data_IF_382384960714
#
_entry.id   IF_382384960714
#
_cell.length_a   1.000
_cell.length_b   1.000
_cell.length_c   1.000
_cell.angle_alpha   90.00
_cell.angle_beta   90.00
_cell.angle_gamma   90.00
#
_symmetry.space_group_name_H-M   'P 1'
#
loop_
_entity.id
_entity.type
_entity.pdbx_description
1 polymer ?
#
# COMPACT_ATOMS: atom_id res chain seq x y z
N UNK A 1 -20.11 -3.34 -12.42
CA UNK A 1 -19.90 -5.22 -11.76
C UNK A 1 -20.83 -5.04 -9.96
N UNK A 2 -20.55 -6.79 -9.71
CA UNK A 2 -20.97 -6.72 -8.02
C UNK A 2 -20.48 -6.26 -6.94
N UNK A 3 -20.73 -5.40 -6.35
CA UNK A 3 -19.55 -4.59 -5.19
C UNK A 3 -19.48 -5.31 -4.46
N UNK A 4 -20.45 -6.87 -3.64
CA UNK A 4 -20.17 -7.48 -3.03
C UNK A 4 -18.98 -8.28 -3.19
N UNK A 5 -18.83 -8.77 -4.57
CA UNK A 5 -17.87 -9.79 -5.17
C UNK A 5 -16.06 -8.63 -5.18
N UNK A 6 -16.46 -7.68 -5.70
CA UNK A 6 -15.16 -6.59 -5.50
C UNK A 6 -14.70 -6.86 -4.35
N UNK A 7 -15.30 -6.11 -3.27
CA UNK A 7 -15.02 -6.17 -1.89
C UNK A 7 -14.29 -7.41 -1.35
N UNK A 8 -14.93 -8.37 -1.63
CA UNK A 8 -14.37 -10.20 -1.34
C UNK A 8 -13.14 -10.54 -1.90
N UNK A 9 -12.84 -10.18 -3.33
CA UNK A 9 -12.22 -10.72 -4.02
C UNK A 9 -10.51 -10.04 -4.03
N UNK A 10 -10.53 -9.06 -3.11
CA UNK A 10 -8.88 -8.24 -3.28
C UNK A 10 -8.92 -8.11 -1.83
N UNK A 11 -7.17 -9.03 -1.72
CA UNK A 11 -6.52 -9.04 -0.08
C UNK A 11 -6.29 -7.76 0.52
N UNK A 12 -6.22 -7.36 1.30
CA UNK A 12 -5.19 -6.38 1.86
C UNK A 12 -4.49 -6.29 3.48
N UNK A 13 -3.90 -5.16 4.02
CA UNK A 13 -3.68 -5.66 5.25
C UNK A 13 -4.50 -4.88 6.50
N UNK A 14 -3.96 -5.42 7.46
CA UNK A 14 -5.20 -5.31 8.39
C UNK A 14 -4.66 -3.66 9.04
N UNK A 15 -5.32 -2.74 8.63
CA UNK A 15 -4.53 -1.71 9.27
C UNK A 15 -4.50 -1.65 10.83
N UNK A 16 -5.83 -2.35 12.08
CA UNK A 16 -5.09 -2.06 12.70
C UNK A 16 -4.34 -3.25 13.71
N UNK A 17 -3.50 -4.11 12.69
CA UNK A 17 -2.71 -5.13 13.30
C UNK A 17 -1.91 -4.05 14.44
N UNK A 18 -1.60 -4.26 15.58
CA UNK A 18 -0.19 -3.47 16.51
C UNK A 18 0.92 -3.91 15.93
N UNK A 19 1.11 -5.42 15.55
CA UNK A 19 2.40 -6.19 14.76
C UNK A 19 2.85 -5.83 13.77
N UNK A 20 1.67 -5.48 12.58
CA UNK A 20 2.16 -5.18 11.27
C UNK A 20 2.54 -3.42 11.61
N UNK A 21 1.73 -2.38 12.19
CA UNK A 21 2.18 -0.84 12.55
C UNK A 21 3.42 -0.86 12.80
N UNK A 22 3.64 -1.73 14.72
CA UNK A 22 5.34 -1.88 14.96
C UNK A 22 6.35 -2.00 13.99
N UNK A 23 6.00 -2.85 12.85
CA UNK A 23 6.71 -3.32 11.98
C UNK A 23 6.64 -2.35 11.05
N UNK A 24 6.16 -1.26 10.15
CA UNK A 24 6.19 -0.20 9.62
C UNK A 24 7.17 0.92 10.17
N UNK A 25 6.55 1.03 11.48
CA UNK A 25 7.68 2.20 12.24
C UNK A 25 8.86 1.85 12.38
N UNK A 26 9.34 0.34 12.72
CA UNK A 26 10.81 0.14 12.59
C UNK A 26 11.33 -0.32 11.55
N UNK A 27 10.75 -0.87 10.25
CA UNK A 27 11.38 -0.89 8.82
C UNK A 27 12.02 0.00 8.26
N UNK A 28 12.14 1.30 8.55
CA UNK A 28 12.54 2.40 8.03
C UNK A 28 12.14 2.59 6.95
N UNK A 29 11.34 1.93 6.26
CA UNK A 29 10.95 2.44 4.96
C UNK A 29 10.58 3.59 4.49
N UNK A 30 10.64 3.86 2.97
CA UNK A 30 10.25 4.72 2.81
C UNK A 30 8.96 4.75 2.35
N UNK A 31 8.20 4.26 2.14
CA UNK A 31 7.07 3.72 1.01
C UNK A 31 6.49 2.23 1.37
N UNK A 32 5.09 1.95 0.87
CA UNK A 32 4.89 0.83 1.28
C UNK A 32 3.65 0.56 -0.19
N UNK A 33 4.17 -0.45 -0.86
CA UNK A 33 3.24 -0.43 -2.71
C UNK A 33 2.48 -1.80 -2.70
N UNK A 34 1.66 -1.96 -2.97
CA UNK A 34 0.58 -2.91 -3.36
C UNK A 34 -0.03 -2.78 -5.06
N UNK A 35 -0.42 -4.03 -5.16
CA UNK A 35 -1.16 -4.46 -6.10
C UNK A 35 -2.68 -4.10 -5.64
N UNK A 36 -3.39 -3.86 -5.05
CA UNK A 36 -4.62 -3.98 -4.55
C UNK A 36 -4.93 -2.53 -4.62
N UNK A 37 -6.33 -2.28 -3.95
CA UNK A 37 -7.07 -0.74 -4.12
C UNK A 37 -6.59 0.21 -3.35
N UNK A 38 -6.20 -0.01 -2.34
CA UNK A 38 -5.97 0.79 -0.81
C UNK A 38 -4.77 0.90 -0.19
N UNK A 39 -3.40 -0.77 -0.20
CA UNK A 39 -2.96 -1.46 0.41
C UNK A 39 -3.72 -1.96 1.96
N UNK A 40 -4.82 -1.66 2.42
CA UNK A 40 -5.07 -2.05 3.61
C UNK A 40 -6.51 -2.32 3.27
N UNK A 41 -7.49 -2.99 4.11
CA UNK A 41 -8.72 -3.59 3.87
C UNK A 41 -9.64 -2.08 4.52
N UNK A 42 -10.46 -1.49 3.82
CA UNK A 42 -11.55 -0.66 4.34
C UNK A 42 -12.57 -1.04 5.53
N UNK A 43 -12.14 -0.55 6.65
CA UNK A 43 -13.20 -0.91 7.67
C UNK A 43 -14.69 -0.61 7.17
N UNK A 44 -15.06 -1.12 7.50
CA UNK A 44 -17.42 -1.03 7.15
C UNK A 44 -18.07 -0.58 8.45
N UNK A 45 -17.01 0.31 9.51
CA UNK A 45 -17.47 1.17 10.34
C UNK A 45 -16.30 2.14 10.71
N UNK A 46 -16.64 3.35 10.99
CA UNK A 46 -15.42 4.11 11.26
C UNK A 46 -15.81 4.86 13.29
N UNK A 47 -17.31 4.06 13.64
CA UNK A 47 -17.27 4.43 14.91
C UNK A 47 -17.44 3.06 16.11
N UNK A 48 -17.17 1.99 15.11
CA UNK A 48 -17.10 0.46 15.85
C UNK A 48 -16.14 0.00 15.90
N UNK A 49 -15.64 -0.36 16.73
CA UNK A 49 -16.04 -0.24 18.51
C UNK A 49 -15.52 0.78 18.87
N UNK A 50 -14.85 1.66 18.55
CA UNK A 50 -14.50 3.26 18.70
C UNK A 50 -14.38 4.19 17.88
N UNK A 51 -14.59 5.28 18.22
CA UNK A 51 -13.85 6.11 16.80
C UNK A 51 -12.57 6.43 16.28
N UNK A 52 -12.17 6.07 15.43
CA UNK A 52 -10.69 5.83 14.44
C UNK A 52 -11.08 6.77 13.04
N UNK A 53 -9.28 6.59 12.67
CA UNK A 53 -9.32 6.91 11.03
C UNK A 53 -9.93 6.16 10.14
N UNK A 54 -10.91 6.55 9.13
CA UNK A 54 -11.18 5.69 8.37
C UNK A 54 -10.79 4.22 7.26
N UNK A 55 -9.37 4.88 7.70
CA UNK A 55 -8.19 4.34 6.72
C UNK A 55 -6.92 3.94 7.92
N UNK A 56 -7.06 3.10 9.01
CA UNK A 56 -5.78 3.09 10.21
C UNK A 56 -4.61 2.91 9.64
N UNK A 57 -4.31 2.32 8.48
CA UNK A 57 -2.60 2.25 7.97
C UNK A 57 -2.53 3.50 7.30
N UNK A 58 -3.17 3.88 6.67
CA UNK A 58 -3.26 5.21 6.16
C UNK A 58 -2.53 6.62 6.89
N UNK A 59 -3.47 6.37 7.86
CA UNK A 59 -3.28 7.51 8.76
C UNK A 59 -1.40 6.86 9.70
N UNK A 60 -1.32 5.73 9.96
CA UNK A 60 0.19 5.65 10.30
C UNK A 60 0.83 5.32 9.62
N UNK A 61 1.05 5.19 8.46
CA UNK A 61 2.08 5.52 7.37
C UNK A 61 2.15 7.34 6.83
N UNK A 62 0.92 8.02 6.47
CA UNK A 62 0.65 9.47 5.74
C UNK A 62 1.31 10.27 7.17
N UNK A 63 0.50 10.13 7.73
CA UNK A 63 0.06 10.97 9.11
C UNK A 63 0.90 11.38 9.95
N UNK A 64 1.17 10.00 10.38
CA UNK A 64 2.31 9.99 11.59
C UNK A 64 3.64 9.67 11.07
N UNK A 65 3.96 8.62 10.14
CA UNK A 65 5.42 8.77 9.68
C UNK A 65 5.95 9.22 8.60
N UNK A 66 4.67 9.91 8.13
CA UNK A 66 5.45 10.30 6.26
C UNK A 66 5.81 9.56 5.34
N UNK A 67 5.45 8.20 5.70
CA UNK A 67 5.83 7.32 4.89
C UNK A 67 4.41 6.98 3.60
N UNK A 68 5.25 7.11 2.58
CA UNK A 68 4.35 6.85 0.98
C UNK A 68 3.38 5.78 0.91
N UNK A 69 2.34 5.58 0.29
CA UNK A 69 1.42 4.15 -0.20
C UNK A 69 1.23 4.22 -1.79
N UNK A 70 1.43 3.59 -2.34
CA UNK A 70 1.55 3.10 -3.80
C UNK A 70 0.43 2.31 -3.91
N UNK A 71 -0.74 2.39 -4.49
CA UNK A 71 -1.99 1.69 -5.03
C UNK A 71 -1.78 1.09 -6.90
N UNK A 72 -2.39 0.07 -6.31
CA UNK A 72 -2.89 -0.21 -7.66
C UNK A 72 -1.68 -0.22 -8.70
N UNK A 73 -0.17 -1.11 -8.04
CA UNK A 73 0.63 -1.43 -8.63
C UNK A 73 0.80 -3.15 -10.01
N UNK A 74 0.87 -3.07 -10.60
CA UNK A 74 1.01 -4.28 -11.30
C UNK A 74 2.36 -5.31 -10.91
N UNK A 75 1.98 -6.06 -9.97
CA UNK A 75 3.15 -7.21 -9.97
C UNK A 75 3.42 -8.72 -10.23
N UNK A 76 2.73 -9.09 -11.09
CA UNK A 76 2.23 -9.95 -11.38
C UNK A 76 3.56 -9.91 -11.77
N UNK A 77 4.14 -10.42 -12.93
CA UNK A 77 5.28 -10.29 -14.09
C UNK A 77 6.58 -10.07 -13.30
N UNK A 78 6.86 -9.11 -12.58
CA UNK A 78 7.97 -9.23 -11.65
C UNK A 78 7.82 -10.64 -10.40
N UNK A 79 6.43 -10.47 -9.56
CA UNK A 79 6.43 -11.36 -8.76
C UNK A 79 7.19 -12.96 -9.07
N UNK A 80 6.06 -13.32 -10.64
CA UNK A 80 6.64 -14.75 -11.19
C UNK A 80 8.62 -14.51 -11.45
N UNK A 81 8.76 -13.51 -11.94
CA UNK A 81 10.43 -13.29 -12.45
C UNK A 81 11.13 -13.61 -11.15
N UNK A 82 10.70 -12.58 -10.54
CA UNK A 82 11.61 -12.75 -8.56
C UNK A 82 11.96 -13.71 -8.43
N UNK A 83 10.05 -14.69 -8.21
CA UNK A 83 10.15 -16.38 -7.56
C UNK A 83 11.27 -17.23 -8.37
N UNK A 84 11.28 -17.35 -9.52
CA UNK A 84 11.78 -18.35 -10.27
C UNK A 84 13.37 -17.62 -10.35
N UNK A 85 13.84 -16.65 -9.76
CA UNK A 85 15.57 -16.58 -9.38
C UNK A 85 15.84 -16.52 -8.05
N UNK A 86 14.86 -16.95 -7.27
CA UNK A 86 15.03 -16.86 -5.77
C UNK A 86 15.35 -15.63 -4.90
N UNK A 87 14.93 -14.49 -5.41
CA UNK A 87 15.46 -12.93 -5.70
C UNK A 87 14.21 -12.29 -4.96
N UNK A 88 14.69 -11.31 -4.10
CA UNK A 88 13.22 -10.45 -3.00
C UNK A 88 13.38 -9.27 -3.35
N UNK A 89 14.36 -8.34 -4.13
CA UNK A 89 15.50 -7.15 -4.21
C UNK A 89 15.31 -7.12 -5.20
N UNK A 90 14.73 -5.56 -5.92
CA UNK A 90 15.51 -5.00 -7.16
C UNK A 90 15.39 -3.30 -6.77
N UNK A 91 15.79 -2.29 -7.94
CA UNK A 91 15.53 -1.58 -8.07
C UNK A 91 14.44 -1.02 -8.84
N UNK A 92 13.78 0.02 -7.80
CA UNK A 92 12.69 0.83 -8.10
C UNK A 92 12.85 2.10 -8.46
N UNK A 93 12.32 2.61 -10.06
CA UNK A 93 12.69 3.71 -10.22
C UNK A 93 11.23 4.37 -10.51
N UNK A 94 10.39 5.36 -9.81
CA UNK A 94 8.92 5.38 -9.73
C UNK A 94 8.50 6.69 -9.45
N UNK A 95 9.38 7.97 -10.28
CA UNK A 95 9.35 9.55 -9.97
C UNK A 95 8.05 9.93 -10.02
N UNK A 96 7.43 10.83 -9.15
CA UNK A 96 6.25 11.11 -9.56
C UNK A 96 6.22 12.26 -10.77
N UNK A 97 4.98 12.85 -10.77
CA UNK A 97 4.78 14.06 -11.93
C UNK A 97 5.18 14.98 -10.74
N UNK A 98 5.60 16.53 -11.70
CA UNK A 98 5.61 18.03 -10.97
C UNK A 98 4.52 18.58 -10.88
N UNK A 99 3.79 17.82 -10.08
CA UNK A 99 2.37 18.61 -9.80
C UNK A 99 2.26 19.40 -8.05
N UNK A 100 2.56 20.64 -8.60
CA UNK A 100 2.48 21.53 -7.44
C UNK A 100 1.25 21.53 -6.44
N UNK A 101 0.85 21.44 -5.19
CA UNK A 101 0.07 21.44 -4.62
C UNK A 101 -0.89 19.74 -4.59
N UNK A 102 -0.37 19.02 -5.48
CA UNK A 102 -1.00 18.02 -5.34
C UNK A 102 -1.15 17.10 -4.44
N UNK A 103 -1.69 15.99 -3.89
CA UNK A 103 -1.62 15.40 -2.73
C UNK A 103 -1.48 13.68 -3.11
N UNK A 104 -1.01 13.36 -4.46
CA UNK A 104 -0.55 12.28 -4.73
C UNK A 104 -0.46 12.64 -6.16
N UNK A 105 0.32 11.84 -6.87
CA UNK A 105 0.55 11.36 -8.39
C UNK A 105 0.47 9.94 -9.14
N UNK A 106 0.15 10.13 -10.24
CA UNK A 106 0.19 8.37 -10.87
C UNK A 106 2.16 8.21 -10.93
N UNK A 107 2.65 6.97 -11.16
CA UNK A 107 3.66 6.88 -11.31
C UNK A 107 3.83 6.01 -12.55
N UNK A 108 4.78 5.90 -13.43
CA UNK A 108 4.85 5.23 -14.30
C UNK A 108 6.56 3.84 -13.76
N UNK A 109 6.02 2.92 -12.41
CA UNK A 109 7.19 2.71 -11.80
C UNK A 109 7.90 1.61 -13.19
N UNK A 110 9.15 1.66 -12.96
CA UNK A 110 9.91 0.07 -13.62
C UNK A 110 10.94 0.00 -12.22
N UNK A 111 11.06 -1.70 -12.35
CA UNK A 111 11.21 -2.53 -11.97
C UNK A 111 12.88 -3.12 -12.52
N UNK A 112 14.16 -3.04 -12.07
CA UNK A 112 15.31 -3.19 -12.54
C UNK A 112 15.69 -3.94 -11.96
N UNK A 113 15.80 -5.51 -12.58
CA UNK A 113 16.31 -6.73 -11.65
C UNK A 113 17.50 -7.35 -12.54
#
# INVERSE_FOLDING_TARGET
PDPKLLHGTCSGLEGRDDRLLKWVSDSGVACLIADNFAVELIPTSITKPRPHAAMPLHEHCIFKNGIHLGELFYLTELARWLRAHGRNRFLLTAPPLRLPGAVGSPATPIATV
#
